data_IF_322691166919
#
_entry.id   IF_322691166919
#
_cell.length_a   1.000
_cell.length_b   1.000
_cell.length_c   1.000
_cell.angle_alpha   90.00
_cell.angle_beta   90.00
_cell.angle_gamma   90.00
#
_symmetry.space_group_name_H-M   'P 1'
#
loop_
_entity.id
_entity.type
_entity.pdbx_description
1 polymer ?
#
# COMPACT_ATOMS: atom_id res chain seq x y z
N UNK A 1 -4.87 2.66 -13.01
CA UNK A 1 -3.32 2.01 -13.13
C UNK A 1 -2.84 1.19 -12.65
N UNK A 2 -2.45 0.22 -13.12
CA UNK A 2 -1.00 -0.83 -11.93
C UNK A 2 -0.18 -0.31 -11.14
N UNK A 3 -0.45 -0.63 -10.01
CA UNK A 3 0.57 -0.36 -8.77
C UNK A 3 1.98 -0.82 -9.48
N UNK A 4 2.79 0.33 -9.21
CA UNK A 4 4.52 0.33 -10.13
C UNK A 4 5.09 0.87 -8.48
N UNK A 5 6.27 0.18 -8.73
CA UNK A 5 7.72 -0.20 -7.78
C UNK A 5 7.78 1.42 -7.47
N UNK A 6 7.85 2.50 -8.46
CA UNK A 6 8.34 3.60 -8.28
C UNK A 6 7.12 4.51 -7.79
N UNK A 7 5.97 4.13 -8.18
CA UNK A 7 4.71 4.74 -7.16
C UNK A 7 4.98 4.92 -5.43
N UNK A 8 5.31 3.07 -5.36
CA UNK A 8 5.69 3.06 -3.67
C UNK A 8 6.96 3.49 -3.23
N UNK A 9 8.14 3.54 -4.13
CA UNK A 9 9.02 4.60 -3.54
C UNK A 9 9.15 5.58 -3.53
N UNK A 10 8.53 6.37 -4.42
CA UNK A 10 8.15 8.17 -3.74
C UNK A 10 6.72 8.17 -3.63
N UNK A 11 6.11 7.46 -3.09
CA UNK A 11 5.12 7.78 -1.90
C UNK A 11 5.22 7.79 -0.56
N UNK A 12 4.75 9.11 0.18
CA UNK A 12 4.45 9.50 1.21
C UNK A 12 4.67 8.29 2.30
N UNK A 13 4.82 8.00 3.54
CA UNK A 13 4.96 7.51 4.50
C UNK A 13 5.25 7.91 5.70
N UNK A 14 5.05 7.53 7.18
CA UNK A 14 5.05 7.82 8.43
C UNK A 14 4.25 7.13 9.31
N UNK A 15 3.89 7.74 10.78
CA UNK A 15 3.50 7.08 11.69
C UNK A 15 1.79 7.25 11.57
N UNK A 16 0.87 6.46 11.91
CA UNK A 16 -0.73 6.68 11.93
C UNK A 16 -0.94 7.07 13.32
N UNK A 17 -2.06 7.82 13.92
CA UNK A 17 -2.04 8.36 15.20
C UNK A 17 -2.31 7.41 16.41
N UNK A 18 -2.62 5.83 15.73
CA UNK A 18 -2.32 4.47 16.45
C UNK A 18 -0.59 4.34 16.60
N UNK A 19 0.27 4.86 15.87
CA UNK A 19 1.65 4.29 15.90
C UNK A 19 1.82 3.39 14.74
N UNK A 20 1.11 3.23 13.98
CA UNK A 20 1.67 2.10 12.82
C UNK A 20 2.21 2.66 11.50
N UNK A 21 3.12 1.79 11.15
CA UNK A 21 3.99 2.54 10.08
C UNK A 21 3.38 2.55 8.91
N UNK A 22 2.90 3.43 8.19
CA UNK A 22 1.80 3.59 6.75
C UNK A 22 2.20 4.11 6.07
N UNK A 23 2.47 2.96 5.33
CA UNK A 23 2.80 3.56 4.06
C UNK A 23 1.12 4.54 2.79
N UNK A 24 0.95 5.54 2.56
CA UNK A 24 0.22 6.71 1.83
C UNK A 24 -0.13 5.99 0.13
N UNK A 25 -0.64 5.50 -0.47
CA UNK A 25 -0.95 5.17 -1.46
C UNK A 25 -2.22 6.06 -2.41
N UNK A 26 -3.01 6.82 -1.43
CA UNK A 26 -4.11 7.60 -1.78
C UNK A 26 -4.03 8.16 -3.04
N UNK A 27 -5.39 8.42 -3.67
CA UNK A 27 -5.56 8.81 -4.99
C UNK A 27 -4.71 8.85 -5.96
N UNK A 28 -4.26 7.59 -5.89
CA UNK A 28 -3.41 7.45 -7.35
C UNK A 28 -3.90 6.40 -7.96
N UNK A 29 -4.90 6.36 -8.44
CA UNK A 29 -5.89 5.65 -9.47
C UNK A 29 -5.74 4.56 -9.78
N UNK A 30 -5.17 3.55 -8.61
CA UNK A 30 -4.79 2.33 -8.79
C UNK A 30 -5.84 1.64 -9.24
N UNK A 31 -5.84 0.23 -9.68
CA UNK A 31 -6.79 -0.16 -10.57
C UNK A 31 -6.46 -1.78 -10.22
N UNK A 32 -4.87 -2.10 -10.11
CA UNK A 32 -4.62 -3.53 -9.68
C UNK A 32 -3.28 -3.43 -9.15
N UNK A 33 -3.43 -4.09 -7.78
CA UNK A 33 -2.48 -4.28 -7.12
C UNK A 33 -1.24 -4.94 -7.27
N UNK A 34 0.09 -4.77 -7.33
CA UNK A 34 1.07 -5.40 -7.72
C UNK A 34 2.10 -4.33 -7.22
N UNK A 35 3.23 -5.30 -7.56
CA UNK A 35 4.76 -5.23 -6.72
C UNK A 35 4.73 -4.57 -5.61
N UNK A 36 3.91 -5.03 -4.36
CA UNK A 36 4.06 -4.84 -3.33
C UNK A 36 5.37 -5.60 -2.63
N UNK A 37 5.84 -6.24 -3.17
CA UNK A 37 7.27 -6.93 -2.67
C UNK A 37 8.27 -5.28 -2.51
N UNK A 38 8.35 -4.37 -3.43
CA UNK A 38 8.35 -3.17 -3.09
C UNK A 38 8.86 -2.61 -1.64
N UNK A 39 7.51 -3.32 -0.99
CA UNK A 39 7.71 -2.50 0.30
C UNK A 39 8.21 -2.82 1.39
N UNK A 40 9.38 -4.10 0.57
CA UNK A 40 10.22 -5.14 2.09
C UNK A 40 9.52 -5.52 3.35
N UNK A 41 8.25 -5.43 3.27
CA UNK A 41 7.45 -6.04 4.49
C UNK A 41 7.74 -5.16 6.04
N UNK A 42 7.92 -3.18 5.50
CA UNK A 42 8.98 -2.20 6.47
C UNK A 42 7.21 -2.06 7.34
N UNK A 43 6.39 -2.15 6.81
CA UNK A 43 4.81 -1.36 6.92
C UNK A 43 4.05 -2.06 7.74
N UNK A 44 3.31 -1.51 9.01
CA UNK A 44 2.08 -2.63 9.50
C UNK A 44 0.92 -1.86 8.61
N UNK A 45 0.57 -0.92 8.05
CA UNK A 45 -0.21 -0.24 7.33
C UNK A 45 -0.05 0.11 5.91
N UNK A 46 -1.15 -0.01 5.30
CA UNK A 46 -1.15 0.61 3.58
C UNK A 46 -2.56 0.86 3.40
N UNK A 47 -2.26 2.18 3.19
CA UNK A 47 -3.57 2.97 3.00
C UNK A 47 -4.09 3.21 1.38
N UNK A 48 -4.71 2.66 0.85
CA UNK A 48 -5.39 2.52 -0.37
C UNK A 48 -6.76 3.09 -0.72
N UNK A 49 -7.14 4.49 0.11
CA UNK A 49 -8.19 5.12 -0.07
C UNK A 49 -8.50 5.97 -1.46
N UNK A 50 -9.25 6.32 -2.13
CA UNK A 50 -9.85 6.62 -2.79
C UNK A 50 -8.86 6.20 -4.49
N UNK A 51 -8.60 4.93 -4.44
CA UNK A 51 -8.37 4.25 -5.52
C UNK A 51 -9.50 3.69 -6.62
N UNK A 52 -8.98 3.23 -7.73
CA UNK A 52 -10.15 2.16 -8.70
C UNK A 52 -10.50 0.30 -8.37
N UNK A 53 -9.25 0.21 -7.21
CA UNK A 53 -9.04 -1.49 -7.13
C UNK A 53 -10.50 -1.99 -7.26
N UNK A 54 -10.59 -2.97 -7.90
CA UNK A 54 -11.78 -3.93 -7.90
C UNK A 54 -11.66 -5.43 -7.25
N UNK A 55 -10.29 -5.75 -6.80
CA UNK A 55 -10.27 -7.30 -6.22
C UNK A 55 -8.74 -6.91 -5.93
N UNK A 56 -8.71 -7.34 -4.53
CA UNK A 56 -7.75 -7.45 -3.32
C UNK A 56 -7.02 -8.58 -3.77
N UNK A 57 -6.09 -8.75 -4.69
CA UNK A 57 -5.28 -9.85 -4.93
C UNK A 57 -3.50 -9.74 -4.92
N UNK A 58 -2.70 -10.78 -5.72
CA UNK A 58 -1.22 -10.42 -6.10
C UNK A 58 -0.53 -9.92 -4.84
N UNK A 59 -1.41 -9.99 -3.36
CA UNK A 59 -0.40 -9.48 -2.36
C UNK A 59 1.13 -10.51 -2.16
N UNK A 60 2.07 -9.70 -2.07
CA UNK A 60 3.36 -11.02 -1.54
C UNK A 60 3.03 -11.89 -0.13
N UNK A 61 3.72 -12.21 0.39
CA UNK A 61 3.78 -12.76 1.77
C UNK A 61 4.63 -11.51 2.55
N UNK A 62 3.57 -10.55 3.41
CA UNK A 62 3.74 -9.28 4.32
C UNK A 62 3.41 -9.52 5.28
N UNK A 63 4.42 -10.43 6.65
CA UNK A 63 4.10 -10.87 7.83
C UNK A 63 3.98 -9.61 8.54
N UNK A 64 4.16 -8.20 8.62
CA UNK A 64 4.13 -7.46 9.53
C UNK A 64 3.32 -6.54 8.75
N UNK A 65 2.26 -6.64 7.70
CA UNK A 65 1.24 -6.05 7.38
C UNK A 65 0.07 -6.53 7.42
N UNK A 66 -0.53 -5.34 8.82
CA UNK A 66 -1.38 -5.68 9.42
C UNK A 66 -3.02 -5.25 9.24
N UNK A 67 -2.90 -4.39 8.84
CA UNK A 67 -4.10 -3.04 8.21
C UNK A 67 -3.96 -2.73 6.31
N UNK A 68 -4.84 -3.30 6.08
CA UNK A 68 -5.26 -2.12 4.71
C UNK A 68 -6.56 -1.05 4.93
N UNK A 69 -6.62 0.03 4.43
CA UNK A 69 -7.24 0.96 4.23
C UNK A 69 -7.95 1.05 3.18
N UNK A 70 -9.03 1.19 3.09
CA UNK A 70 -9.93 1.76 1.56
C UNK A 70 -10.99 2.85 1.54
#
# INVERSE_FOLDING_TARGET
MKLSTETILQSGHGLSPTGDRTLYLRDSRISVLANLGATKDDYDCIDLSNNDIIKLENFPLLPRLKTLVS
#
